data_IF_650277353205
#
_entry.id   IF_650277353205
#
_cell.length_a   1.000
_cell.length_b   1.000
_cell.length_c   1.000
_cell.angle_alpha   90.00
_cell.angle_beta   90.00
_cell.angle_gamma   90.00
#
_symmetry.space_group_name_H-M   'P 1'
#
loop_
_entity.id
_entity.type
_entity.pdbx_description
1 polymer ?
#
# COMPACT_ATOMS: atom_id res chain seq x y z
N UNK A 1 -2.53 8.47 7.31
CA UNK A 1 -1.14 8.28 7.00
C UNK A 1 -1.01 7.07 5.74
N UNK A 2 -0.72 7.33 4.81
CA UNK A 2 -0.41 6.65 3.78
C UNK A 2 0.67 5.47 4.17
N UNK A 3 0.32 4.09 4.26
CA UNK A 3 1.66 2.95 4.33
C UNK A 3 2.58 3.11 3.53
N UNK A 4 3.48 3.57 3.97
CA UNK A 4 4.96 3.57 2.33
C UNK A 4 5.50 2.27 2.75
N UNK A 5 5.19 1.18 3.29
CA UNK A 5 5.10 -0.18 2.94
C UNK A 5 5.45 -1.16 1.80
N UNK A 6 3.66 -1.31 1.45
CA UNK A 6 3.14 -0.98 0.51
C UNK A 6 3.23 -0.83 -1.24
N UNK A 7 3.76 0.47 -0.62
CA UNK A 7 3.84 1.39 -2.15
C UNK A 7 5.42 1.36 -2.47
N UNK A 8 6.33 1.10 -1.57
CA UNK A 8 7.36 1.03 -2.02
C UNK A 8 7.50 -0.33 -2.49
N UNK A 9 7.12 -1.30 -2.08
CA UNK A 9 7.07 -2.75 -2.64
C UNK A 9 6.36 -2.86 -4.34
N UNK A 10 5.44 -1.89 -4.63
CA UNK A 10 4.87 -2.21 -5.67
C UNK A 10 5.63 -1.32 -6.41
N UNK A 11 6.23 0.01 -6.43
CA UNK A 11 7.17 0.42 -7.12
C UNK A 11 8.48 -0.09 -7.07
N UNK A 12 9.19 -0.75 -6.71
CA UNK A 12 9.98 -1.86 -6.46
C UNK A 12 9.49 -2.43 -7.40
N UNK A 13 8.41 -3.27 -7.50
CA UNK A 13 8.08 -4.93 -8.77
C UNK A 13 7.83 -3.98 -9.82
N UNK A 14 7.11 -2.77 -10.28
CA UNK A 14 7.08 -1.93 -10.90
C UNK A 14 8.57 -1.88 -11.99
N UNK A 15 8.99 -0.98 -11.35
CA UNK A 15 10.84 -1.15 -12.02
C UNK A 15 11.48 -2.23 -12.15
N UNK A 16 11.25 -3.43 -11.42
CA UNK A 16 11.93 -5.18 -11.59
C UNK A 16 11.39 -5.13 -13.18
N UNK A 17 9.46 -5.20 -13.48
CA UNK A 17 9.12 -5.52 -14.30
C UNK A 17 9.88 -4.35 -15.79
N UNK A 18 10.19 -2.92 -15.40
CA UNK A 18 10.34 -2.44 -16.67
C UNK A 18 11.80 -2.49 -16.89
N UNK A 19 12.68 -2.86 -16.03
CA UNK A 19 13.77 -3.88 -16.32
C UNK A 19 13.88 -4.94 -17.09
N UNK A 20 12.98 -5.90 -16.92
CA UNK A 20 12.60 -6.82 -17.96
C UNK A 20 12.29 -6.17 -18.73
N UNK A 21 11.36 -5.63 -18.96
CA UNK A 21 11.50 -5.49 -20.54
C UNK A 21 12.34 -4.98 -21.25
N UNK A 22 13.44 -4.00 -20.69
CA UNK A 22 14.52 -3.59 -21.76
C UNK A 22 15.78 -4.34 -21.63
N UNK A 23 15.58 -5.96 -21.01
CA UNK A 23 16.16 -6.97 -20.97
C UNK A 23 15.69 -7.96 -22.30
N UNK A 24 14.41 -8.04 -22.21
CA UNK A 24 14.07 -8.28 -23.47
C UNK A 24 14.13 -8.10 -24.53
N UNK A 25 13.93 -6.59 -24.84
CA UNK A 25 14.43 -5.55 -26.03
C UNK A 25 15.89 -6.10 -26.54
N UNK A 26 16.68 -6.02 -25.23
CA UNK A 26 18.08 -6.45 -25.20
C UNK A 26 18.46 -7.79 -26.04
N UNK A 27 17.42 -8.88 -26.61
CA UNK A 27 17.40 -10.45 -26.51
C UNK A 27 18.37 -11.16 -26.01
N UNK A 28 18.32 -10.23 -24.29
CA UNK A 28 18.42 -11.44 -22.97
C UNK A 28 17.57 -11.16 -21.85
N UNK A 29 16.78 -11.78 -21.90
CA UNK A 29 15.66 -12.02 -21.34
C UNK A 29 15.63 -12.80 -20.04
N UNK A 30 15.95 -12.01 -18.92
CA UNK A 30 16.68 -12.02 -17.49
C UNK A 30 15.19 -12.40 -16.87
N UNK A 31 15.11 -13.74 -16.97
CA UNK A 31 13.75 -13.59 -16.23
C UNK A 31 13.36 -14.02 -14.48
N UNK A 32 15.19 -13.73 -14.01
CA UNK A 32 15.21 -13.51 -12.49
C UNK A 32 14.17 -11.83 -12.27
N UNK A 33 14.32 -10.78 -12.92
CA UNK A 33 13.89 -9.84 -13.12
C UNK A 33 12.39 -9.92 -13.03
N UNK A 34 12.08 -10.70 -14.17
CA UNK A 34 10.75 -11.17 -14.13
C UNK A 34 10.07 -11.39 -12.57
N UNK A 35 10.27 -12.73 -12.57
CA UNK A 35 9.99 -13.55 -11.53
C UNK A 35 10.33 -12.72 -10.24
N UNK A 36 11.30 -11.83 -10.10
CA UNK A 36 12.06 -11.41 -9.08
C UNK A 36 10.67 -9.98 -8.70
N UNK A 37 10.21 -8.99 -9.98
CA UNK A 37 9.01 -8.21 -10.06
C UNK A 37 7.86 -8.73 -9.85
N UNK A 38 7.69 -9.41 -10.69
CA UNK A 38 6.25 -10.45 -10.09
C UNK A 38 5.92 -11.04 -8.51
N UNK A 39 6.88 -11.24 -8.17
CA UNK A 39 6.77 -11.89 -6.56
C UNK A 39 6.61 -10.24 -5.68
N UNK A 40 7.26 -9.25 -6.20
CA UNK A 40 7.58 -8.01 -5.68
C UNK A 40 6.06 -6.82 -5.47
N UNK A 41 5.36 -7.56 -7.02
CA UNK A 41 3.95 -6.69 -7.42
C UNK A 41 3.03 -7.91 -6.51
N UNK A 42 2.98 -8.95 -6.49
CA UNK A 42 2.36 -9.79 -5.90
C UNK A 42 2.13 -9.17 -4.31
N UNK A 43 3.37 -9.18 -3.29
CA UNK A 43 3.46 -9.27 -2.00
C UNK A 43 3.27 -7.49 -2.14
N UNK A 44 3.55 -6.68 -2.90
CA UNK A 44 2.99 -5.13 -2.44
C UNK A 44 1.87 -4.94 -2.95
N UNK A 45 1.21 -5.37 -3.44
CA UNK A 45 -0.56 -5.61 -3.63
C UNK A 45 -1.28 -6.09 -2.36
N UNK A 46 -0.53 -7.09 -2.17
CA UNK A 46 -1.24 -7.96 -1.17
C UNK A 46 -1.11 -7.07 -0.12
N UNK A 47 0.29 -6.40 0.52
CA UNK A 47 0.38 -5.86 1.59
C UNK A 47 -0.39 -4.28 1.69
N UNK A 48 -0.70 -3.73 0.69
CA UNK A 48 -1.79 -3.08 0.14
C UNK A 48 -2.93 -3.65 0.42
N UNK A 49 -3.99 -4.22 -0.10
CA UNK A 49 -5.11 -4.73 0.74
C UNK A 49 -5.57 -5.39 1.72
N UNK A 50 -4.36 -6.22 2.04
CA UNK A 50 -4.24 -6.63 3.58
C UNK A 50 -3.90 -5.93 4.31
N UNK A 51 -3.64 -4.53 4.32
CA UNK A 51 -3.19 -3.68 5.21
C UNK A 51 -5.01 -3.10 5.68
N UNK A 52 -4.89 -2.97 6.94
CA UNK A 52 -6.56 -2.50 6.84
C UNK A 52 -6.32 -1.29 7.43
N UNK A 53 -7.29 -0.61 6.20
CA UNK A 53 -7.51 0.95 6.07
C UNK A 53 -7.00 1.39 7.59
N UNK A 54 -6.66 1.92 7.87
CA UNK A 54 -6.72 2.81 9.07
C UNK A 54 -7.84 3.53 8.72
N UNK A 55 -8.90 3.07 9.78
CA UNK A 55 -10.61 3.75 10.04
C UNK A 55 -10.55 5.15 9.68
N UNK A 56 -10.96 5.21 8.34
CA UNK A 56 -11.12 7.12 8.28
C UNK A 56 -12.38 7.86 9.54
N UNK A 57 -11.51 7.75 10.46
CA UNK A 57 -12.56 8.19 11.62
C UNK A 57 -11.82 8.60 12.89
N UNK A 58 -10.58 8.31 13.09
CA UNK A 58 -10.06 8.87 14.14
C UNK A 58 -9.00 10.57 14.00
N UNK A 59 -10.39 11.45 14.80
CA UNK A 59 -9.74 12.35 14.85
C UNK A 59 -8.47 12.49 15.31
N UNK A 60 -7.84 13.97 15.33
CA UNK A 60 -6.37 13.88 15.65
C UNK A 60 -7.14 14.35 17.27
N UNK A 61 -6.31 14.02 18.25
CA UNK A 61 -6.50 13.12 19.72
C UNK A 61 -7.56 14.04 20.98
N UNK A 62 -7.47 15.45 20.07
CA UNK A 62 -7.93 16.86 20.66
C UNK A 62 -9.44 16.99 20.73
N UNK A 63 -10.11 15.93 19.79
CA UNK A 63 -11.99 15.80 19.85
C UNK A 63 -12.61 15.00 20.21
N UNK A 64 -11.88 13.75 20.67
CA UNK A 64 -12.34 12.83 21.41
C UNK A 64 -13.59 12.96 22.73
N UNK A 65 -13.00 14.21 23.56
CA UNK A 65 -14.23 14.39 24.61
C UNK A 65 -15.18 15.15 23.97
N UNK A 66 -15.11 16.38 22.92
CA UNK A 66 -16.30 17.13 22.38
C UNK A 66 -17.66 15.67 21.84
N UNK A 67 -16.60 14.81 21.20
CA UNK A 67 -17.60 14.07 20.47
C UNK A 67 -18.52 12.81 21.04
N UNK A 68 -18.29 12.53 22.59
CA UNK A 68 -18.44 11.85 23.87
C UNK A 68 -19.68 12.89 24.35
N UNK A 69 -19.64 14.38 24.13
CA UNK A 69 -20.61 15.16 25.19
C UNK A 69 -22.03 15.01 24.18
N UNK A 70 -21.37 15.44 22.47
CA UNK A 70 -22.43 15.35 21.45
C UNK A 70 -23.39 14.32 21.34
N UNK A 71 -22.68 13.21 22.19
CA UNK A 71 -23.42 11.83 21.70
C UNK A 71 -24.42 11.84 23.05
N UNK A 72 -24.15 12.30 23.82
CA UNK A 72 -24.84 11.65 24.96
C UNK A 72 -26.17 12.50 24.90
N UNK A 73 -26.02 14.05 24.57
CA UNK A 73 -27.20 14.82 23.54
C UNK A 73 -28.10 14.47 23.12
N UNK A 74 -28.39 13.29 22.12
CA UNK A 74 -28.93 12.79 21.15
C UNK A 74 -29.76 11.79 21.71
N UNK A 75 -29.29 11.72 22.92
CA UNK A 75 -29.98 10.54 23.19
C UNK A 75 -30.51 10.80 24.85
N UNK A 76 -31.07 12.22 25.19
CA UNK A 76 -31.97 12.79 26.08
C UNK A 76 -33.01 13.72 25.02
#
# INVERSE_FOLDING_TARGET
MRKPLGSFFFSVGLVLLVLFVFSDIAEQPQFGLFAGGAVCLILGTALWLTSPRPASGEPPARFRTVKKLMQRKKKA
#
